data_IF_376721281184
#
_entry.id   IF_376721281184
#
_cell.length_a   1.000
_cell.length_b   1.000
_cell.length_c   1.000
_cell.angle_alpha   90.00
_cell.angle_beta   90.00
_cell.angle_gamma   90.00
#
_symmetry.space_group_name_H-M   'P 1'
#
loop_
_entity.id
_entity.type
_entity.pdbx_description
1 polymer ?
#
# COMPACT_ATOMS: atom_id res chain seq x y z
N UNK A 1 32.82 -47.86 5.42
CA UNK A 1 33.13 -48.22 3.72
C UNK A 1 32.11 -47.05 3.26
N UNK A 2 32.35 -46.10 2.33
CA UNK A 2 32.61 -45.56 0.97
C UNK A 2 30.97 -44.75 0.87
N UNK A 3 31.77 -43.43 1.29
CA UNK A 3 31.09 -42.14 0.69
C UNK A 3 31.15 -42.20 -1.49
N UNK A 4 30.17 -42.34 -1.81
CA UNK A 4 29.87 -42.42 -3.12
C UNK A 4 29.62 -40.66 -3.62
N UNK A 5 30.62 -40.01 -4.09
CA UNK A 5 30.40 -38.67 -4.20
C UNK A 5 29.93 -38.35 -5.61
N UNK A 6 29.07 -38.20 -5.97
CA UNK A 6 28.53 -37.62 -7.58
C UNK A 6 29.31 -36.94 -8.11
N UNK A 7 30.05 -36.79 -8.82
CA UNK A 7 30.79 -36.00 -9.90
C UNK A 7 29.47 -35.62 -10.54
N UNK A 8 29.05 -33.94 -10.38
CA UNK A 8 28.28 -33.37 -11.12
C UNK A 8 28.87 -32.75 -12.42
N UNK A 9 29.21 -33.66 -13.58
CA UNK A 9 30.15 -32.90 -14.49
C UNK A 9 29.52 -31.51 -15.19
N UNK A 10 30.47 -30.52 -14.81
CA UNK A 10 29.84 -29.28 -15.45
C UNK A 10 30.70 -29.45 -16.72
N UNK A 11 29.87 -30.01 -17.73
CA UNK A 11 30.68 -29.14 -19.36
C UNK A 11 30.33 -27.75 -19.41
N UNK A 12 31.69 -27.38 -19.20
CA UNK A 12 32.35 -26.06 -19.60
C UNK A 12 32.15 -25.81 -20.89
N UNK A 13 31.24 -24.92 -21.36
CA UNK A 13 30.84 -24.52 -22.66
C UNK A 13 32.16 -23.18 -22.87
N UNK A 14 33.08 -23.42 -23.33
CA UNK A 14 34.27 -22.84 -23.18
C UNK A 14 33.29 -21.36 -24.27
N UNK A 15 33.19 -20.25 -23.61
CA UNK A 15 33.09 -18.62 -24.14
C UNK A 15 34.57 -18.66 -24.91
N UNK A 16 34.83 -18.73 -26.39
CA UNK A 16 35.71 -18.05 -26.98
C UNK A 16 35.59 -16.51 -26.89
N UNK A 17 36.82 -16.00 -25.99
CA UNK A 17 36.75 -14.39 -26.12
C UNK A 17 37.70 -14.45 -27.17
N UNK A 18 36.92 -13.31 -28.16
CA UNK A 18 38.11 -12.78 -28.79
C UNK A 18 38.60 -11.83 -28.64
N UNK A 19 39.37 -11.27 -28.56
CA UNK A 19 40.56 -10.21 -28.00
C UNK A 19 40.74 -9.38 -28.99
N UNK A 20 39.95 -9.02 -29.55
CA UNK A 20 40.16 -7.27 -30.36
C UNK A 20 40.15 -6.31 -29.75
N UNK A 21 41.19 -5.90 -30.09
CA UNK A 21 41.64 -4.30 -29.36
C UNK A 21 41.24 -3.33 -28.72
N UNK A 22 41.76 -3.53 -27.05
CA UNK A 22 41.55 -2.64 -26.31
C UNK A 22 40.19 -2.12 -26.00
N UNK A 23 39.04 -2.74 -26.36
CA UNK A 23 37.83 -2.54 -26.09
C UNK A 23 36.82 -3.63 -25.38
N UNK A 24 36.98 -3.48 -23.96
CA UNK A 24 35.87 -4.50 -23.53
C UNK A 24 34.13 -4.07 -24.13
N UNK A 25 34.12 -4.92 -25.21
CA UNK A 25 32.52 -5.09 -25.71
C UNK A 25 31.77 -6.36 -24.56
N UNK A 26 30.93 -6.01 -23.74
CA UNK A 26 30.17 -6.73 -22.64
C UNK A 26 29.85 -8.14 -24.10
N UNK A 27 30.31 -9.42 -23.46
CA UNK A 27 29.73 -10.10 -23.94
C UNK A 27 27.98 -10.65 -23.87
N UNK A 28 27.04 -9.86 -23.74
CA UNK A 28 25.93 -9.30 -23.29
C UNK A 28 24.92 -8.91 -24.21
N UNK A 29 23.51 -9.19 -24.88
CA UNK A 29 23.23 -8.27 -25.38
C UNK A 29 22.32 -7.06 -24.77
N UNK A 30 22.36 -6.25 -25.33
CA UNK A 30 21.96 -4.92 -24.65
C UNK A 30 20.18 -4.62 -23.83
N UNK A 31 19.28 -5.89 -24.72
CA UNK A 31 18.18 -6.26 -23.78
C UNK A 31 18.91 -7.07 -22.72
N UNK A 32 19.08 -7.66 -22.46
CA UNK A 32 19.54 -8.41 -20.96
C UNK A 32 20.45 -7.64 -20.33
N UNK A 33 21.23 -6.82 -20.80
CA UNK A 33 22.10 -6.30 -20.10
C UNK A 33 20.90 -5.02 -19.21
N UNK A 34 19.93 -4.34 -20.01
CA UNK A 34 18.93 -3.35 -19.39
C UNK A 34 18.07 -4.68 -17.91
N UNK A 35 17.61 -5.90 -18.47
CA UNK A 35 17.42 -6.36 -17.78
C UNK A 35 17.81 -7.27 -16.27
N UNK A 36 18.80 -6.86 -16.61
CA UNK A 36 20.74 -7.07 -15.13
C UNK A 36 20.58 -5.89 -14.71
N UNK A 37 20.70 -4.86 -15.32
CA UNK A 37 20.22 -3.39 -14.65
C UNK A 37 18.75 -3.44 -13.70
N UNK A 38 17.94 -3.99 -14.37
CA UNK A 38 16.90 -3.50 -13.36
C UNK A 38 16.55 -4.43 -12.07
N UNK A 39 16.95 -6.23 -12.41
CA UNK A 39 17.81 -6.75 -11.48
C UNK A 39 18.73 -6.34 -10.58
N UNK A 40 19.01 -5.86 -11.02
CA UNK A 40 20.48 -5.04 -10.12
C UNK A 40 19.84 -3.55 -9.40
N UNK A 41 18.68 -3.21 -9.99
CA UNK A 41 18.23 -2.07 -9.42
C UNK A 41 17.24 -2.53 -8.07
N UNK A 42 16.75 -3.67 -8.51
CA UNK A 42 15.82 -4.23 -6.98
C UNK A 42 16.91 -5.13 -6.02
N UNK A 43 18.31 -5.64 -6.49
CA UNK A 43 18.44 -6.45 -5.58
C UNK A 43 19.42 -5.67 -4.47
N UNK A 44 19.29 -5.94 -3.32
CA UNK A 44 20.12 -5.24 -2.10
C UNK A 44 21.47 -5.50 -1.72
N UNK A 45 21.76 -6.49 -2.69
CA UNK A 45 23.45 -7.40 -2.29
C UNK A 45 24.35 -6.23 -1.97
N UNK A 46 24.36 -4.65 -3.01
CA UNK A 46 25.40 -3.92 -2.87
C UNK A 46 25.25 -2.58 -2.72
N UNK A 47 23.56 -2.46 -2.30
CA UNK A 47 22.87 -1.42 -2.03
C UNK A 47 22.53 -0.93 -0.44
N UNK A 48 22.46 -1.66 0.09
CA UNK A 48 22.06 -1.61 1.59
C UNK A 48 22.98 -1.40 2.70
N UNK A 49 23.12 -0.12 3.12
CA UNK A 49 24.36 0.29 4.08
C UNK A 49 24.45 -1.13 5.09
N UNK A 50 25.56 -0.34 5.75
CA UNK A 50 25.42 -1.25 6.98
C UNK A 50 24.58 -1.14 8.19
N UNK A 51 23.78 -1.55 8.76
CA UNK A 51 23.15 -1.55 9.79
C UNK A 51 23.71 -1.00 10.75
N UNK A 52 22.47 0.56 11.55
CA UNK A 52 22.65 1.45 12.21
C UNK A 52 22.72 0.29 13.76
N UNK A 53 24.03 0.90 14.19
CA UNK A 53 24.39 0.43 15.90
C UNK A 53 24.06 1.77 16.66
N UNK A 54 23.19 1.49 17.90
CA UNK A 54 22.92 2.52 18.74
C UNK A 54 23.86 2.51 20.07
N UNK A 55 23.45 3.32 20.68
CA UNK A 55 24.22 3.22 22.09
C UNK A 55 22.64 2.68 23.15
N UNK A 56 23.18 2.15 24.01
CA UNK A 56 22.17 1.24 24.61
C UNK A 56 21.68 2.79 25.54
N UNK A 57 21.78 3.76 25.81
CA UNK A 57 20.77 5.02 25.79
C UNK A 57 19.62 5.41 24.65
N UNK A 58 20.24 5.00 23.60
CA UNK A 58 19.54 5.63 22.06
C UNK A 58 18.69 4.36 22.03
N UNK A 59 19.38 3.01 22.14
CA UNK A 59 18.39 2.13 22.23
C UNK A 59 17.15 2.08 23.13
N UNK A 60 17.33 2.43 24.49
CA UNK A 60 15.97 2.77 25.34
C UNK A 60 15.27 3.74 25.15
N UNK A 61 15.67 4.63 24.43
CA UNK A 61 15.04 6.21 23.55
C UNK A 61 14.31 5.52 22.54
N UNK A 62 14.72 4.83 21.68
CA UNK A 62 14.02 4.13 20.38
C UNK A 62 12.80 3.53 21.45
N UNK A 63 13.48 2.59 22.07
CA UNK A 63 12.41 1.80 22.44
C UNK A 63 10.58 2.18 23.23
N UNK A 64 11.05 3.44 23.98
CA UNK A 64 10.42 4.42 24.62
C UNK A 64 9.25 5.11 23.53
N UNK A 65 10.00 5.86 22.49
CA UNK A 65 9.60 6.45 21.51
C UNK A 65 7.89 5.71 20.57
N UNK A 66 8.90 4.68 20.03
CA UNK A 66 8.14 3.41 19.67
C UNK A 66 7.09 2.43 20.65
N UNK A 67 6.85 2.57 21.72
CA UNK A 67 6.05 2.20 23.16
C UNK A 67 4.81 3.07 22.94
N UNK A 68 5.45 4.57 23.21
CA UNK A 68 4.71 5.64 23.37
C UNK A 68 3.59 5.81 21.35
N UNK A 69 4.25 5.27 20.50
CA UNK A 69 3.30 5.52 19.60
C UNK A 69 2.92 4.40 19.41
N UNK A 70 3.04 3.43 19.91
CA UNK A 70 1.98 2.42 19.85
C UNK A 70 0.64 2.52 20.90
N UNK A 71 1.05 3.22 21.87
CA UNK A 71 -0.04 2.95 22.40
C UNK A 71 -0.88 4.44 22.28
N UNK A 72 -0.49 5.39 21.52
CA UNK A 72 -0.92 6.77 21.03
C UNK A 72 -1.88 6.02 19.82
N UNK A 73 -1.74 5.07 18.88
CA UNK A 73 -2.36 4.10 17.98
C UNK A 73 -3.72 3.31 18.46
N UNK A 74 -3.31 2.93 19.54
CA UNK A 74 -4.40 1.96 20.35
C UNK A 74 -5.50 3.05 20.62
N UNK A 75 -5.25 3.92 21.28
CA UNK A 75 -6.12 4.79 21.65
C UNK A 75 -7.37 5.88 21.19
N UNK A 76 -5.95 6.17 19.80
CA UNK A 76 -6.77 6.69 18.80
C UNK A 76 -8.00 5.30 17.57
N UNK A 77 -7.07 4.48 17.46
CA UNK A 77 -8.53 3.40 17.02
C UNK A 77 -9.76 3.08 18.17
N UNK A 78 -9.21 2.81 19.23
CA UNK A 78 -10.37 2.53 20.70
C UNK A 78 -11.19 4.15 20.12
N UNK A 79 -11.22 5.41 20.22
CA UNK A 79 -11.79 6.25 20.01
C UNK A 79 -12.33 6.14 19.23
N UNK A 80 -11.88 5.56 17.59
CA UNK A 80 -12.95 5.49 16.46
C UNK A 80 -13.66 4.66 16.33
N UNK A 81 -13.70 3.45 17.17
CA UNK A 81 -14.38 2.24 17.89
C UNK A 81 -15.91 2.83 18.46
N UNK A 82 -15.11 3.66 19.28
CA UNK A 82 -16.16 3.85 19.96
C UNK A 82 -17.17 4.77 19.05
N UNK A 83 -16.55 5.40 18.72
CA UNK A 83 -17.95 6.62 17.42
C UNK A 83 -18.14 5.52 16.55
N UNK A 84 -17.70 4.64 15.78
CA UNK A 84 -18.71 3.85 15.79
C UNK A 84 -19.71 3.01 15.57
N UNK A 85 -19.33 2.57 16.89
CA UNK A 85 -20.58 1.50 17.76
C UNK A 85 -21.58 2.51 18.54
N UNK A 86 -21.13 3.87 18.85
CA UNK A 86 -22.15 4.72 19.27
C UNK A 86 -23.35 5.21 17.70
N UNK A 87 -22.69 5.11 16.57
CA UNK A 87 -23.35 5.53 15.31
C UNK A 87 -24.05 4.20 15.21
N UNK A 88 -23.59 3.19 15.37
CA UNK A 88 -24.63 2.16 14.81
C UNK A 88 -25.37 2.09 16.14
N UNK A 89 -25.45 2.19 17.02
CA UNK A 89 -26.15 1.93 18.30
C UNK A 89 -27.39 3.05 17.76
N UNK A 90 -27.04 4.42 17.53
CA UNK A 90 -28.19 5.15 17.32
C UNK A 90 -28.64 5.31 15.70
N UNK A 91 -28.12 4.33 14.94
CA UNK A 91 -28.94 3.62 13.73
C UNK A 91 -29.97 2.56 13.60
N UNK A 92 -29.46 1.80 14.92
CA UNK A 92 -30.22 0.94 15.41
C UNK A 92 -31.22 1.24 16.07
N UNK A 93 -31.03 1.76 17.01
CA UNK A 93 -32.41 3.04 17.93
C UNK A 93 -33.43 3.22 16.57
N UNK A 94 -33.01 4.19 15.62
CA UNK A 94 -34.15 5.32 15.22
C UNK A 94 -34.63 3.93 13.91
N UNK A 95 -34.11 2.47 13.31
CA UNK A 95 -34.84 2.05 12.77
C UNK A 95 -35.81 1.06 12.91
N UNK A 96 -35.58 0.62 14.92
CA UNK A 96 -36.78 0.15 15.87
C UNK A 96 -37.72 1.04 15.64
N UNK A 97 -37.78 2.42 16.02
CA UNK A 97 -38.84 2.76 15.90
C UNK A 97 -39.31 3.72 14.48
N UNK A 98 -38.30 3.62 13.69
CA UNK A 98 -38.70 3.64 12.27
C UNK A 98 -40.20 2.24 12.61
N UNK A 99 -40.03 1.25 12.61
CA UNK A 99 -40.65 -0.30 12.39
C UNK A 99 -41.79 -0.16 13.15
N UNK A 100 -41.74 0.60 14.42
CA UNK A 100 -42.93 0.80 15.11
C UNK A 100 -44.09 1.75 14.09
N UNK A 101 -43.68 2.92 13.82
CA UNK A 101 -44.39 3.95 13.14
C UNK A 101 -44.84 3.92 11.47
N UNK A 102 -43.71 3.11 11.22
CA UNK A 102 -43.98 3.08 9.56
C UNK A 102 -43.68 1.87 8.56
N UNK A 103 -44.14 0.68 9.08
CA UNK A 103 -43.54 -0.39 8.60
C UNK A 103 -42.97 -0.08 7.20
N UNK A 104 -43.98 0.44 6.28
CA UNK A 104 -43.84 0.51 4.99
C UNK A 104 -42.40 1.27 4.77
N UNK A 105 -41.94 2.72 5.48
CA UNK A 105 -41.15 3.15 5.26
C UNK A 105 -39.23 2.54 5.97
N UNK A 106 -40.10 1.95 6.86
CA UNK A 106 -38.52 0.81 7.50
C UNK A 106 -38.44 -0.04 6.58
N UNK A 107 -39.30 -0.93 5.34
CA UNK A 107 -39.07 -1.66 4.24
C UNK A 107 -38.13 -1.05 3.32
N UNK A 108 -38.55 0.01 2.89
CA UNK A 108 -38.06 0.88 1.73
C UNK A 108 -36.58 1.27 2.23
N UNK A 109 -36.34 1.41 3.50
CA UNK A 109 -35.02 1.86 4.13
C UNK A 109 -34.02 0.58 4.25
N UNK A 110 -34.86 -0.54 4.77
CA UNK A 110 -33.72 -1.91 4.86
C UNK A 110 -33.40 -2.29 3.53
N UNK A 111 -33.84 -2.00 2.51
CA UNK A 111 -33.49 -2.10 1.13
C UNK A 111 -31.78 -2.38 1.05
N UNK A 112 -31.17 -3.49 0.53
CA UNK A 112 -29.58 -3.56 0.12
C UNK A 112 -29.39 -2.65 -1.34
N UNK A 113 -28.68 -1.64 -0.89
CA UNK A 113 -28.14 -0.76 -1.82
C UNK A 113 -26.78 -1.50 -2.94
N UNK A 114 -27.56 -2.61 -3.46
CA UNK A 114 -26.07 -3.45 -4.35
C UNK A 114 -25.08 -2.41 -4.93
N UNK A 115 -25.73 -1.20 -5.71
CA UNK A 115 -24.60 -0.81 -6.48
C UNK A 115 -24.41 0.45 -6.21
N UNK A 116 -24.38 1.00 -4.59
CA UNK A 116 -23.88 2.28 -3.90
C UNK A 116 -22.39 2.34 -4.37
N UNK A 117 -21.95 3.42 -5.02
CA UNK A 117 -20.86 3.65 -5.52
C UNK A 117 -20.71 5.27 -4.46
N UNK A 118 -19.56 5.16 -3.93
CA UNK A 118 -19.46 6.86 -3.30
C UNK A 118 -18.83 7.73 -5.03
N UNK A 119 -19.38 9.12 -4.71
CA UNK A 119 -19.23 9.95 -5.81
C UNK A 119 -17.50 10.07 -5.98
N UNK A 120 -17.66 10.53 -7.51
CA UNK A 120 -15.54 10.57 -8.00
C UNK A 120 -15.11 12.08 -7.21
N UNK A 121 -16.29 12.85 -6.92
CA UNK A 121 -16.16 14.21 -6.49
C UNK A 121 -16.01 14.68 -5.08
N UNK A 122 -16.36 13.57 -4.51
CA UNK A 122 -15.66 13.28 -2.96
C UNK A 122 -14.43 12.90 -2.99
N UNK A 123 -13.63 13.84 -2.67
CA UNK A 123 -11.88 13.83 -3.68
C UNK A 123 -11.50 13.15 -1.76
N UNK A 124 -10.08 12.58 -2.15
CA UNK A 124 -9.48 12.25 -0.59
C UNK A 124 -8.86 13.44 -0.27
N UNK A 125 -8.47 13.58 1.21
CA UNK A 125 -8.15 15.34 1.46
C UNK A 125 -6.92 15.51 1.09
N UNK A 126 -6.35 16.82 1.21
CA UNK A 126 -4.82 16.95 0.67
C UNK A 126 -4.38 17.99 1.57
N UNK A 127 -2.61 17.61 1.64
CA UNK A 127 -1.86 18.46 2.42
C UNK A 127 -2.50 19.95 2.24
N UNK A 128 -2.29 20.62 0.87
CA UNK A 128 -2.69 22.16 0.68
C UNK A 128 -3.66 22.02 -0.15
N UNK A 129 -4.85 22.95 0.01
CA UNK A 129 -6.24 23.09 -0.88
C UNK A 129 -5.55 23.33 -2.31
N UNK A 130 -6.39 23.20 -3.13
CA UNK A 130 -6.49 23.95 -4.74
C UNK A 130 -6.67 24.90 -4.66
N UNK A 131 -6.52 25.75 -5.71
CA UNK A 131 -6.73 27.17 -5.78
C UNK A 131 -8.43 27.85 -6.01
N UNK A 132 -8.97 26.73 -5.93
CA UNK A 132 -10.26 26.70 -6.13
C UNK A 132 -10.92 26.00 -5.30
N UNK A 133 -10.90 26.19 -3.83
CA UNK A 133 -11.43 25.01 -2.48
C UNK A 133 -12.62 24.82 -2.83
N UNK A 134 -13.62 25.15 -3.21
CA UNK A 134 -14.96 24.96 -3.55
C UNK A 134 -15.68 25.31 -5.32
N UNK A 135 -16.70 24.47 -5.15
CA UNK A 135 -16.90 24.47 -6.88
C UNK A 135 -18.33 24.61 -6.39
N UNK A 136 -19.02 26.19 -6.55
CA UNK A 136 -20.28 26.53 -6.49
C UNK A 136 -21.21 26.11 -7.67
N UNK A 137 -21.00 26.02 -8.97
CA UNK A 137 -21.61 25.93 -9.91
C UNK A 137 -21.58 24.71 -10.24
N UNK A 138 -21.77 23.72 -9.49
CA UNK A 138 -21.95 23.04 -10.03
C UNK A 138 -23.07 22.19 -10.76
N UNK A 139 -22.83 21.29 -11.97
CA UNK A 139 -23.43 20.51 -13.17
C UNK A 139 -23.38 19.18 -13.26
N UNK A 140 -24.23 18.55 -12.91
CA UNK A 140 -23.99 17.28 -13.15
C UNK A 140 -23.53 16.72 -14.32
N UNK A 141 -22.30 15.83 -14.91
CA UNK A 141 -22.00 15.93 -15.93
C UNK A 141 -23.01 14.91 -17.01
N UNK A 142 -24.06 14.25 -16.60
CA UNK A 142 -24.88 14.17 -17.41
C UNK A 142 -25.74 15.53 -18.46
N UNK A 143 -25.68 16.63 -17.85
CA UNK A 143 -26.55 17.45 -18.27
C UNK A 143 -25.08 18.97 -19.39
N UNK A 144 -23.67 18.73 -19.16
CA UNK A 144 -22.76 18.98 -19.84
C UNK A 144 -23.04 18.68 -21.42
N UNK A 145 -23.24 17.39 -21.93
CA UNK A 145 -23.04 16.81 -23.31
C UNK A 145 -24.51 17.68 -24.65
N UNK A 146 -25.65 17.94 -23.70
CA UNK A 146 -26.79 18.87 -24.31
C UNK A 146 -26.51 20.20 -25.21
#
# INVERSE_FOLDING_TARGET
>A
MFQQSRKVVIEQTGVIRDFIRHKRTSAISPSTQRVVNQLSAISATRKQPKLINLCNEDLIKHRTITNAWKLYNRKKNEKRMATLQKQYESIKNAMEDLKHTSPELYEAANKKETEKRFPIEMRIPTEYPPTKPWIYEYTHPSEKEK
#
